data_IF_867065906132
#
_entry.id   IF_867065906132
#
_cell.length_a   1.000
_cell.length_b   1.000
_cell.length_c   1.000
_cell.angle_alpha   90.00
_cell.angle_beta   90.00
_cell.angle_gamma   90.00
#
_symmetry.space_group_name_H-M   'P 1'
#
loop_
_entity.id
_entity.type
_entity.pdbx_description
1 polymer ?
#
# COMPACT_ATOMS: atom_id res chain seq x y z
N UNK A 1 -12.20 -11.39 0.59
CA UNK A 1 -11.39 -10.68 1.66
C UNK A 1 -9.52 -10.30 1.06
N UNK A 2 -9.50 -9.20 0.90
CA UNK A 2 -8.39 -8.85 0.09
C UNK A 2 -6.99 -8.87 1.46
N UNK A 3 -6.26 -9.58 0.95
CA UNK A 3 -4.52 -10.03 1.80
C UNK A 3 -3.99 -8.52 2.00
N UNK A 4 -4.06 -7.68 1.95
CA UNK A 4 -3.72 -6.45 2.21
C UNK A 4 -3.97 -6.34 3.76
N UNK A 5 -4.54 -6.30 4.30
CA UNK A 5 -5.25 -5.93 5.70
C UNK A 5 -4.50 -7.21 6.10
N UNK A 6 -4.35 -8.69 5.95
CA UNK A 6 -4.05 -9.26 6.67
C UNK A 6 -2.40 -9.11 7.06
N UNK A 7 -2.08 -9.07 6.30
CA UNK A 7 -0.21 -8.56 5.85
C UNK A 7 -0.15 -7.56 6.44
N UNK A 8 -0.76 -6.09 6.34
CA UNK A 8 -0.69 -5.39 6.60
C UNK A 8 -0.87 -4.65 8.51
N UNK A 9 -1.50 -5.31 8.88
CA UNK A 9 -2.28 -5.43 10.39
C UNK A 9 -1.34 -6.21 11.46
N UNK A 10 -0.75 -6.79 11.06
CA UNK A 10 0.48 -7.56 11.81
C UNK A 10 1.61 -6.63 11.85
N UNK A 11 1.51 -5.56 11.34
CA UNK A 11 3.50 -4.91 10.84
C UNK A 11 2.87 -3.23 11.43
N UNK A 12 1.60 -2.94 10.95
CA UNK A 12 1.32 -1.17 10.98
C UNK A 12 0.30 -1.26 11.91
N UNK A 13 0.07 -0.44 13.04
CA UNK A 13 -0.98 0.45 13.44
C UNK A 13 -2.03 0.67 12.50
N UNK A 14 -3.55 0.38 13.16
CA UNK A 14 -4.42 0.92 12.55
C UNK A 14 -4.50 2.50 11.84
N UNK A 15 -3.64 3.61 12.32
CA UNK A 15 -3.52 4.72 11.67
C UNK A 15 -2.27 4.69 10.36
N UNK A 16 -1.23 3.84 10.16
CA UNK A 16 -0.58 3.72 9.35
C UNK A 16 -1.18 2.42 8.25
N UNK A 17 -2.13 1.90 8.99
CA UNK A 17 -2.79 0.83 8.08
C UNK A 17 -3.71 1.70 6.92
N UNK A 18 -4.53 3.15 7.31
CA UNK A 18 -5.50 3.81 6.53
C UNK A 18 -4.76 4.52 5.93
N UNK A 19 -2.99 4.79 6.19
CA UNK A 19 -2.50 5.21 5.37
C UNK A 19 -2.11 4.78 4.18
N UNK A 20 -1.55 3.49 4.18
CA UNK A 20 -0.91 2.56 3.11
C UNK A 20 -2.67 2.69 2.35
N UNK A 21 -3.42 2.04 3.02
CA UNK A 21 -4.88 1.51 2.42
C UNK A 21 -5.44 3.33 1.34
N UNK A 22 -5.26 4.32 1.65
CA UNK A 22 -5.14 5.51 1.29
C UNK A 22 -4.09 5.39 -0.20
N UNK A 23 -2.94 5.10 0.12
CA UNK A 23 -1.74 5.09 -0.85
C UNK A 23 -2.25 4.35 -2.23
N UNK A 24 -2.83 3.29 -1.18
CA UNK A 24 -3.08 1.72 -2.54
C UNK A 24 -4.22 1.80 -2.69
N UNK A 25 -5.13 2.42 -2.81
CA UNK A 25 -6.02 3.27 -3.65
C UNK A 25 -5.79 4.18 -4.48
N UNK A 26 -5.05 5.08 -4.58
CA UNK A 26 -4.98 6.47 -5.09
C UNK A 26 -3.99 5.62 -6.05
N UNK A 27 -2.94 4.55 -5.47
CA UNK A 27 -2.12 4.39 -6.83
C UNK A 27 -3.15 3.07 -7.61
N UNK A 28 -3.83 2.35 -7.46
CA UNK A 28 -5.10 1.69 -7.89
C UNK A 28 -6.01 1.87 -8.95
N UNK A 29 -6.18 3.48 -8.33
CA UNK A 29 -7.00 4.19 -9.37
C UNK A 29 -6.34 5.28 -10.51
N UNK A 30 -5.21 5.80 -10.34
CA UNK A 30 -3.88 6.24 -11.13
C UNK A 30 -3.32 5.55 -11.60
N UNK A 31 -3.26 4.52 -11.15
CA UNK A 31 -2.81 3.19 -12.35
C UNK A 31 -3.72 2.67 -13.43
N UNK A 32 -4.69 2.70 -12.87
CA UNK A 32 -5.54 2.03 -13.51
C UNK A 32 -5.64 0.52 -13.07
N UNK A 33 -5.25 -0.07 -12.44
CA UNK A 33 -4.76 -1.43 -11.71
C UNK A 33 -6.32 -2.30 -11.34
N UNK A 34 -6.37 -3.02 -12.36
CA UNK A 34 -7.67 -3.93 -12.99
C UNK A 34 -7.11 -5.61 -12.36
N UNK A 35 -6.11 -5.51 -12.23
CA UNK A 35 -5.72 -6.97 -12.38
C UNK A 35 -5.10 -7.66 -10.84
N UNK A 36 -6.16 -8.31 -10.01
CA UNK A 36 -6.05 -8.59 -8.44
C UNK A 36 -4.18 -8.82 -8.20
N UNK A 37 -3.73 -9.35 -9.20
CA UNK A 37 -2.26 -9.80 -8.93
C UNK A 37 -1.06 -8.73 -8.88
N UNK A 38 -1.43 -7.66 -9.75
CA UNK A 38 -0.45 -5.98 -9.47
C UNK A 38 -0.79 -5.62 -8.34
N UNK A 39 -2.53 -6.13 -8.03
CA UNK A 39 -3.03 -5.31 -6.60
C UNK A 39 -2.07 -5.92 -5.74
N UNK A 40 -2.03 -7.47 -4.92
CA UNK A 40 -1.13 -7.92 -4.25
C UNK A 40 0.06 -7.55 -4.65
N UNK A 41 1.46 -7.36 -5.35
CA UNK A 41 2.21 -6.82 -5.57
C UNK A 41 2.55 -5.45 -5.15
N UNK A 42 1.50 -4.28 -5.44
CA UNK A 42 1.63 -3.24 -5.15
C UNK A 42 1.72 -3.27 -3.47
N UNK A 43 0.58 -3.65 -2.79
CA UNK A 43 0.21 -3.91 -1.53
C UNK A 43 1.62 -4.43 -1.23
N UNK A 44 2.16 -5.16 -1.11
CA UNK A 44 3.35 -5.75 -0.83
C UNK A 44 4.24 -5.01 -1.43
N UNK A 45 4.40 -4.23 -2.26
CA UNK A 45 5.36 -3.10 -1.88
C UNK A 45 5.65 -1.75 -1.41
N UNK A 46 4.22 -1.16 -1.05
CA UNK A 46 4.15 -0.05 -0.02
C UNK A 46 4.46 -0.94 1.61
N UNK A 47 3.78 -2.10 1.95
CA UNK A 47 4.15 -2.64 3.17
C UNK A 47 5.53 -3.04 3.07
N UNK A 48 6.21 -3.28 2.37
CA UNK A 48 7.75 -2.96 2.30
C UNK A 48 8.97 -1.87 2.30
N UNK A 49 7.58 -1.00 1.42
CA UNK A 49 8.38 0.44 1.60
C UNK A 49 8.16 1.23 3.02
N UNK A 50 6.89 0.99 3.30
CA UNK A 50 6.86 1.66 4.74
C UNK A 50 7.82 0.43 5.95
N UNK A 51 8.10 -0.49 5.81
CA UNK A 51 9.16 -1.10 6.76
C UNK A 51 10.53 -0.98 6.51
N UNK A 52 10.70 -0.46 5.55
CA UNK A 52 11.65 0.14 5.54
C UNK A 52 12.49 1.53 5.67
N UNK A 53 11.22 2.17 6.59
CA UNK A 53 11.55 3.37 7.01
C UNK A 53 10.54 4.41 6.33
N UNK A 54 10.05 4.12 4.83
CA UNK A 54 9.33 5.61 4.46
C UNK A 54 8.13 5.02 4.96
N UNK A 55 7.66 5.72 5.87
CA UNK A 55 6.23 6.30 6.45
C UNK A 55 5.24 7.47 6.32
N UNK A 56 6.02 8.50 4.86
CA UNK A 56 5.45 9.21 4.33
C UNK A 56 4.63 9.36 3.15
N UNK A 57 3.09 9.28 3.23
CA UNK A 57 2.28 8.85 2.45
C UNK A 57 2.71 9.35 0.88
N UNK A 58 3.50 10.87 0.97
CA UNK A 58 3.69 11.44 -0.49
C UNK A 58 4.80 10.87 -0.82
N UNK A 59 5.99 10.19 -0.16
CA UNK A 59 7.01 9.55 -0.71
C UNK A 59 6.57 8.71 -1.18
N UNK A 60 5.82 7.43 -0.88
CA UNK A 60 5.57 6.23 -1.32
C UNK A 60 4.59 6.74 -2.82
N UNK A 61 3.60 7.48 -2.68
CA UNK A 61 2.94 8.49 -3.72
C UNK A 61 3.66 8.60 -4.79
N UNK A 62 5.17 9.04 -4.83
CA UNK A 62 6.02 9.66 -5.79
C UNK A 62 6.73 8.86 -6.32
N UNK A 63 7.02 7.25 -5.56
CA UNK A 63 7.86 5.82 -6.09
C UNK A 63 6.87 5.07 -6.48
N UNK A 64 5.44 5.18 -6.37
CA UNK A 64 4.67 4.31 -7.15
C UNK A 64 3.68 5.01 -7.99
N UNK A 65 3.41 6.26 -8.45
CA UNK A 65 3.08 7.22 -9.74
C UNK A 65 3.88 7.23 -10.62
#
# INVERSE_FOLDING_TARGET
MLPFQAIAQSVLDESELARCQRVYDFVVSAKGITKEAEREELASRIIQTFQHGVKDEQALLRLFI
#
